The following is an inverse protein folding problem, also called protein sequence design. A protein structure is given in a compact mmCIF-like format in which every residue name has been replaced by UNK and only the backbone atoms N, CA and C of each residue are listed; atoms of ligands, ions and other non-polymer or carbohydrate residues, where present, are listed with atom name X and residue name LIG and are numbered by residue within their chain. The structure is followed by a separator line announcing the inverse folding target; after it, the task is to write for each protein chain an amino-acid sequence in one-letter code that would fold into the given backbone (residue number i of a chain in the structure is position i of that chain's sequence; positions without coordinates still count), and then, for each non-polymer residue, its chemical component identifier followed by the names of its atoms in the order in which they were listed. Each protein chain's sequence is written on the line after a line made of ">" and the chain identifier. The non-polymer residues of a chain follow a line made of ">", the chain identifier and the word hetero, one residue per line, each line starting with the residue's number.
data_IF_964707827263
#
_entry.id   IF_964707827263
#
_cell.length_a   1.000
_cell.length_b   1.000
_cell.length_c   1.000
_cell.angle_alpha   90.00
_cell.angle_beta   90.00
_cell.angle_gamma   90.00
#
_symmetry.space_group_name_H-M   'P 1'
#
loop_
_entity.id
_entity.type
_entity.pdbx_description
1 polymer ?
#
# COMPACT_ATOMS: atom_id res chain seq x y z
N UNK A 1 -23.93 1.37 36.78
CA UNK A 1 -23.37 2.56 36.84
C UNK A 1 -21.86 1.86 36.06
N UNK A 2 -21.12 2.62 34.94
CA UNK A 2 -19.98 2.04 34.49
C UNK A 2 -18.76 2.58 35.23
N UNK A 3 -17.84 1.98 36.09
CA UNK A 3 -16.90 2.51 36.84
C UNK A 3 -15.76 3.47 35.85
N UNK A 4 -14.89 4.13 36.54
CA UNK A 4 -13.99 4.43 36.07
C UNK A 4 -13.01 3.59 35.63
N UNK A 5 -12.77 2.11 35.71
CA UNK A 5 -11.97 1.25 34.53
C UNK A 5 -12.70 0.95 33.52
N UNK A 6 -13.98 1.10 33.29
CA UNK A 6 -14.96 0.77 32.35
C UNK A 6 -14.55 1.60 31.21
N UNK A 7 -14.86 2.98 31.94
CA UNK A 7 -14.30 4.14 30.79
C UNK A 7 -13.17 4.61 30.41
N UNK A 8 -12.03 3.94 30.83
CA UNK A 8 -10.76 3.91 30.53
C UNK A 8 -10.55 2.62 29.56
N UNK A 9 -10.90 1.68 29.63
CA UNK A 9 -10.96 0.20 29.02
C UNK A 9 -11.68 0.85 27.46
N UNK A 10 -12.99 1.50 27.72
CA UNK A 10 -13.57 2.24 26.03
C UNK A 10 -12.87 3.04 26.01
N UNK A 11 -12.11 4.15 26.01
CA UNK A 11 -11.44 5.34 25.85
C UNK A 11 -10.18 4.60 25.18
N UNK A 12 -9.13 3.32 25.65
CA UNK A 12 -8.01 3.16 25.06
C UNK A 12 -8.72 1.84 24.25
N UNK A 13 -9.87 1.58 23.66
CA UNK A 13 -10.43 0.67 22.46
C UNK A 13 -10.86 1.18 21.23
N UNK A 14 -11.36 2.63 21.71
CA UNK A 14 -11.59 3.56 20.72
C UNK A 14 -10.74 4.24 20.27
N UNK A 15 -9.37 4.94 20.95
CA UNK A 15 -8.15 5.01 20.27
C UNK A 15 -7.87 4.02 19.74
N UNK A 16 -7.41 2.63 19.56
CA UNK A 16 -6.93 1.47 19.01
C UNK A 16 -7.38 1.60 17.87
N UNK A 17 -8.89 1.13 17.95
CA UNK A 17 -10.02 1.69 16.68
C UNK A 17 -9.55 2.49 16.05
N UNK A 18 -9.19 4.00 16.10
CA UNK A 18 -9.12 5.13 15.18
C UNK A 18 -7.34 4.72 14.79
N UNK A 19 -6.75 4.14 15.60
CA UNK A 19 -5.21 4.18 14.79
C UNK A 19 -5.12 3.28 13.70
N UNK A 20 -5.89 1.90 14.20
CA UNK A 20 -6.23 0.91 13.15
C UNK A 20 -6.76 1.30 11.75
N UNK A 21 -7.97 2.25 11.89
CA UNK A 21 -8.35 2.66 10.59
C UNK A 21 -7.21 3.80 9.96
N UNK A 22 -6.58 4.96 10.61
CA UNK A 22 -5.67 5.10 10.25
C UNK A 22 -4.06 4.27 9.60
N UNK A 23 -4.11 3.42 10.16
CA UNK A 23 -3.50 2.70 9.58
C UNK A 23 -3.75 1.92 7.65
N UNK A 24 -4.88 1.40 8.12
CA UNK A 24 -5.29 0.84 6.72
C UNK A 24 -5.33 2.17 5.63
N UNK A 25 -5.87 3.42 6.36
CA UNK A 25 -5.35 4.62 4.99
C UNK A 25 -4.12 4.62 4.81
N UNK A 26 -3.37 4.16 5.65
CA UNK A 26 -1.79 4.66 5.15
C UNK A 26 -1.20 3.31 4.43
N UNK A 27 -2.08 2.33 4.15
CA UNK A 27 -1.57 1.19 3.17
C UNK A 27 -2.32 1.14 2.06
N UNK A 28 -3.57 2.12 1.99
CA UNK A 28 -4.17 2.85 0.60
C UNK A 28 -3.19 3.34 0.43
N UNK A 29 -2.92 4.65 0.50
CA UNK A 29 -2.08 5.84 0.10
C UNK A 29 -0.90 5.12 -0.22
N UNK A 30 0.39 4.15 0.13
CA UNK A 30 1.30 3.00 0.31
C UNK A 30 1.02 2.41 -1.20
N UNK A 31 -0.07 1.54 -1.34
CA UNK A 31 -0.41 0.91 -2.68
C UNK A 31 -0.53 1.75 -3.73
N UNK A 32 -1.48 3.29 -3.68
CA UNK A 32 -1.22 4.08 -4.59
C UNK A 32 0.33 4.43 -5.37
N UNK A 33 0.54 4.92 -4.66
CA UNK A 33 2.20 5.11 -4.79
C UNK A 33 2.61 4.42 -5.38
N UNK A 34 2.58 2.93 -5.11
CA UNK A 34 3.19 1.89 -5.79
C UNK A 34 2.76 1.54 -7.44
N UNK A 35 1.30 2.08 -7.47
CA UNK A 35 0.43 1.84 -8.46
C UNK A 35 1.36 2.64 -9.64
N UNK A 36 1.18 4.23 -8.94
CA UNK A 36 1.62 5.25 -9.71
C UNK A 36 3.51 4.72 -10.83
N UNK A 37 3.75 4.65 -9.30
CA UNK A 37 5.17 4.35 -9.59
C UNK A 37 5.58 3.73 -10.49
N UNK A 38 4.69 2.01 -10.69
CA UNK A 38 5.00 1.25 -11.46
C UNK A 38 4.49 1.36 -13.21
N UNK A 39 3.45 2.19 -12.87
CA UNK A 39 2.90 2.88 -14.46
C UNK A 39 4.05 4.28 -15.22
N UNK A 40 4.76 4.93 -14.04
CA UNK A 40 5.27 5.71 -14.75
C UNK A 40 6.60 4.69 -14.96
N UNK A 41 7.14 3.68 -14.34
CA UNK A 41 8.25 2.94 -14.75
C UNK A 41 7.65 2.73 -16.05
N UNK A 42 7.03 1.70 -16.32
CA UNK A 42 6.27 1.34 -17.79
C UNK A 42 6.56 2.15 -19.11
N UNK A 43 5.91 3.58 -18.91
CA UNK A 43 6.26 4.78 -19.57
C UNK A 43 7.47 5.29 -20.13
N UNK A 44 8.56 4.74 -18.89
CA UNK A 44 9.55 5.37 -18.74
C UNK A 44 10.75 4.26 -20.06
N UNK A 45 9.86 2.84 -19.63
CA UNK A 45 10.84 1.83 -20.25
C UNK A 45 10.32 1.81 -22.03
N UNK A 46 9.17 2.39 -22.19
CA UNK A 46 8.58 2.30 -23.40
C UNK A 46 9.51 3.67 -23.85
N UNK A 47 9.75 4.71 -23.46
CA UNK A 47 10.51 5.82 -23.78
C UNK A 47 11.82 5.69 -24.30
N UNK A 48 12.59 5.28 -23.29
CA UNK A 48 13.96 4.39 -23.33
C UNK A 48 14.07 3.55 -24.70
N UNK A 49 12.79 2.99 -24.77
CA UNK A 49 13.02 1.67 -26.09
C UNK A 49 13.11 2.66 -27.34
N UNK A 50 11.85 3.70 -27.29
CA UNK A 50 11.62 4.52 -28.25
C UNK A 50 13.04 5.42 -28.70
N UNK A 51 13.06 5.93 -27.46
CA UNK A 51 14.81 7.12 -27.98
C UNK A 51 16.39 6.51 -28.44
N UNK A 52 16.04 5.15 -28.23
CA UNK A 52 17.24 4.15 -28.50
C UNK A 52 16.91 2.75 -29.79
N UNK A 53 16.01 3.32 -30.13
CA UNK A 53 15.19 2.11 -31.45
C UNK A 53 16.11 2.43 -32.82
N UNK A 54 17.32 3.11 -32.95
CA UNK A 54 18.14 3.27 -33.88
C UNK A 54 19.76 3.37 -33.75
N UNK A 55 19.96 2.43 -32.41
CA UNK A 55 21.60 2.62 -31.88
C UNK A 55 22.03 1.62 -33.02
N UNK A 56 23.72 2.21 -33.26
CA UNK A 56 24.36 2.15 -34.41
C UNK A 56 26.15 1.68 -33.96
N UNK A 57 26.27 2.60 -32.86
CA UNK A 57 27.61 2.53 -32.14
C UNK A 57 27.68 2.00 -30.30
N UNK A 58 28.83 1.58 -30.42
CA UNK A 58 28.81 1.13 -28.96
C UNK A 58 28.82 2.14 -28.11
N UNK A 59 29.43 3.83 -28.14
CA UNK A 59 28.67 4.62 -27.39
C UNK A 59 26.49 4.98 -27.52
N UNK A 60 25.97 4.51 -28.24
CA UNK A 60 24.55 4.50 -28.48
C UNK A 60 24.06 3.19 -27.21
N UNK A 61 25.29 2.12 -27.25
CA UNK A 61 24.81 0.92 -26.53
C UNK A 61 24.98 1.13 -24.86
N UNK A 62 25.89 2.06 -24.78
CA UNK A 62 26.10 2.49 -23.64
C UNK A 62 25.27 3.44 -22.63
N UNK A 63 24.80 4.13 -23.78
CA UNK A 63 24.34 5.05 -23.07
C UNK A 63 22.61 4.79 -22.93
N UNK A 64 22.09 3.68 -23.85
CA UNK A 64 21.04 2.87 -23.72
C UNK A 64 20.90 1.73 -22.09
N UNK A 65 22.43 1.35 -21.82
CA UNK A 65 22.18 0.26 -20.77
C UNK A 65 22.48 1.08 -19.66
N UNK A 66 22.94 2.33 -19.35
CA UNK A 66 22.76 3.64 -18.44
C UNK A 66 21.12 4.06 -17.94
N UNK A 67 20.77 4.06 -19.44
CA UNK A 67 18.82 4.46 -19.12
C UNK A 67 18.36 3.36 -18.60
N UNK A 68 18.62 2.18 -18.77
CA UNK A 68 18.18 0.71 -18.78
C UNK A 68 18.43 0.63 -17.18
N UNK A 69 19.37 0.75 -16.33
CA UNK A 69 19.62 0.77 -15.29
C UNK A 69 19.35 1.47 -14.47
N UNK A 70 19.14 2.91 -14.89
CA UNK A 70 18.24 4.08 -14.55
C UNK A 70 16.56 3.63 -13.97
N UNK A 71 15.75 2.70 -15.15
CA UNK A 71 14.86 2.45 -14.91
C UNK A 71 14.45 0.48 -13.70
N UNK A 72 15.81 -0.38 -13.64
CA UNK A 72 16.03 -1.21 -13.19
C UNK A 72 16.17 -0.93 -11.37
N UNK A 73 16.68 0.29 -11.08
CA UNK A 73 16.25 1.29 -10.36
C UNK A 73 15.36 1.75 -9.78
N UNK A 74 14.50 1.97 -10.32
CA UNK A 74 13.25 2.24 -9.43
C UNK A 74 12.39 0.87 -9.46
N UNK A 75 13.02 -0.17 -10.11
CA UNK A 75 11.80 -1.20 -9.96
C UNK A 75 12.45 -1.79 -8.83
N UNK A 76 13.70 -1.81 -8.32
CA UNK A 76 14.02 -2.46 -7.30
C UNK A 76 13.79 -1.71 -5.79
N UNK A 77 13.63 -0.70 -6.36
CA UNK A 77 12.74 0.55 -5.44
C UNK A 77 11.07 -0.01 -4.92
N UNK A 78 10.65 -0.05 -5.87
CA UNK A 78 9.25 -0.21 -5.81
C UNK A 78 9.06 -1.47 -5.29
N UNK A 79 9.29 -2.48 -5.41
CA UNK A 79 10.05 -3.93 -5.23
C UNK A 79 9.86 -4.44 -3.85
N UNK A 80 10.99 -2.69 -3.34
CA UNK A 80 11.43 -3.24 -2.00
C UNK A 80 9.91 -2.56 -1.04
N UNK A 81 9.38 -1.39 -1.39
CA UNK A 81 8.08 -0.80 -1.00
C UNK A 81 7.04 -1.97 -1.35
N UNK A 82 7.06 -2.73 -1.85
CA UNK A 82 6.02 -4.15 -2.39
C UNK A 82 6.54 -4.77 -1.17
N UNK A 83 7.30 -5.38 -1.05
CA UNK A 83 7.85 -6.26 0.05
C UNK A 83 7.54 -5.99 1.34
N UNK A 84 7.66 -4.53 1.66
CA UNK A 84 7.26 -3.91 2.53
C UNK A 84 6.10 -4.12 3.25
N UNK A 85 4.69 -3.69 2.27
CA UNK A 85 3.20 -3.52 2.24
C UNK A 85 2.93 -4.88 2.18
N UNK A 86 3.29 -6.25 1.70
CA UNK A 86 3.20 -7.34 1.88
C UNK A 86 3.29 -8.13 3.31
N UNK A 87 4.58 -7.12 4.16
CA UNK A 87 4.67 -7.77 5.49
C UNK A 87 3.94 -7.27 6.15
N UNK A 88 3.54 -5.83 6.61
CA UNK A 88 2.76 -5.47 7.20
C UNK A 88 1.50 -5.24 7.12
N UNK A 89 0.79 -5.84 5.98
CA UNK A 89 -0.92 -5.29 5.65
C UNK A 89 -1.23 -6.68 6.22
N UNK A 90 -0.87 -7.96 6.64
CA UNK A 90 -1.36 -8.99 7.12
C UNK A 90 -1.53 -8.70 8.73
N UNK A 91 -0.46 -8.09 8.98
CA UNK A 91 -0.57 -7.98 10.51
C UNK A 91 -1.47 -6.71 11.07
N UNK A 92 -1.58 -5.55 10.22
CA UNK A 92 -2.54 -4.49 10.14
C UNK A 92 -4.32 -5.11 9.93
N UNK A 93 -4.53 -6.24 9.20
CA UNK A 93 -5.60 -6.58 8.76
C UNK A 93 -5.93 -7.75 10.62
N UNK A 94 -5.23 -8.12 11.11
CA UNK A 94 -5.09 -9.36 12.21
C UNK A 94 -5.67 -8.24 12.96
N UNK A 95 -4.59 -6.80 13.61
CA UNK A 95 -5.47 -5.94 14.21
C UNK A 95 -6.73 -5.72 14.37
N UNK A 96 -7.36 -5.16 12.88
CA UNK A 96 -8.66 -5.03 12.64
C UNK A 96 -9.75 -5.82 13.14
N UNK A 97 -9.41 -7.09 12.63
CA UNK A 97 -10.39 -8.77 12.99
C UNK A 97 -10.23 -8.30 14.43
N UNK A 98 -9.27 -8.54 15.38
CA UNK A 98 -9.47 -8.57 16.59
C UNK A 98 -10.05 -7.34 17.61
N UNK A 99 -10.24 -6.55 17.10
CA UNK A 99 -10.77 -5.15 17.57
C UNK A 99 -12.37 -5.02 17.30
N UNK A 100 -12.55 -5.58 15.90
CA UNK A 100 -14.15 -6.01 15.19
C UNK A 100 -14.70 -7.19 16.18
N UNK A 101 -14.17 -7.97 16.53
CA UNK A 101 -14.78 -9.00 17.29
C UNK A 101 -14.14 -9.23 18.75
N UNK A 102 -13.86 -8.30 19.29
CA UNK A 102 -13.45 -8.15 21.03
C UNK A 102 -15.10 -7.87 21.42
N UNK A 103 -15.31 -9.21 22.74
CA UNK A 103 -16.28 -9.00 22.99
C UNK A 103 -16.69 -8.22 24.37
N UNK A 104 -15.60 -7.93 24.94
CA UNK A 104 -15.82 -6.75 25.71
C UNK A 104 -15.63 -5.22 25.75
N UNK A 105 -15.14 -4.79 24.62
CA UNK A 105 -15.43 -3.69 23.85
C UNK A 105 -15.64 -3.48 22.57
N UNK A 106 -16.74 -3.73 22.49
CA UNK A 106 -16.79 -3.94 20.31
C UNK A 106 -16.95 -2.47 20.40
N UNK A 107 -16.57 -2.24 18.32
CA UNK A 107 -17.13 -1.21 17.93
C UNK A 107 -18.09 -0.36 17.87
N UNK A 108 -18.49 0.74 18.22
CA UNK A 108 -19.78 1.35 18.52
C UNK A 108 -19.99 1.79 16.44
N UNK A 109 -21.29 1.23 16.33
CA UNK A 109 -21.65 1.33 14.87
C UNK A 109 -20.78 2.14 13.82
N UNK A 110 -20.52 3.71 13.77
CA UNK A 110 -19.56 4.30 13.59
C UNK A 110 -18.11 3.98 12.84
N UNK A 111 -17.69 3.41 14.37
CA UNK A 111 -16.19 2.93 14.30
C UNK A 111 -16.22 1.73 13.26
N UNK A 112 -17.22 0.73 13.55
CA UNK A 112 -17.59 -0.39 12.77
C UNK A 112 -17.49 0.40 11.35
N UNK A 113 -18.13 0.87 11.01
CA UNK A 113 -18.39 1.10 9.57
C UNK A 113 -17.35 2.16 9.00
N UNK A 114 -16.67 2.74 9.50
CA UNK A 114 -15.28 3.45 9.53
C UNK A 114 -14.07 2.53 9.04
N UNK A 115 -14.19 1.18 9.90
CA UNK A 115 -13.25 0.11 10.01
C UNK A 115 -13.32 -0.26 8.87
N UNK A 116 -14.95 -0.81 8.63
CA UNK A 116 -15.25 -1.89 7.31
C UNK A 116 -14.94 -0.82 6.25
N UNK A 117 -15.13 0.34 6.10
CA UNK A 117 -14.75 1.23 4.79
C UNK A 117 -13.21 1.06 4.31
N UNK A 118 -12.59 1.35 5.69
CA UNK A 118 -11.11 1.27 5.15
C UNK A 118 -10.63 0.24 4.79
N UNK A 119 -11.30 -0.95 5.11
CA UNK A 119 -10.85 -2.35 4.86
C UNK A 119 -10.95 -2.97 3.37
N UNK A 120 -12.04 -2.13 2.75
CA UNK A 120 -13.17 -1.97 1.12
C UNK A 120 -12.25 -1.18 0.44
N UNK A 121 -11.74 -0.26 0.98
CA UNK A 121 -10.32 0.59 0.04
C UNK A 121 -9.29 -0.08 0.29
N UNK A 122 -8.90 -0.63 0.73
CA UNK A 122 -7.26 -1.64 1.02
C UNK A 122 -7.38 -2.57 -0.07
N UNK A 123 -8.80 -3.19 -0.19
CA UNK A 123 -9.33 -4.57 -1.16
C UNK A 123 -9.25 -3.92 -2.23
N UNK A 124 -9.79 -2.87 -2.73
CA UNK A 124 -10.08 -1.93 -3.95
C UNK A 124 -8.87 -1.24 -4.55
N UNK A 125 -8.17 -1.14 -3.23
CA UNK A 125 -6.70 -0.37 -3.70
C UNK A 125 -5.57 -1.37 -4.75
N UNK A 126 -5.44 -3.02 -3.67
CA UNK A 126 -4.50 -4.47 -4.05
C UNK A 126 -5.18 -4.44 -4.96
N UNK A 127 -6.49 -4.58 -5.24
CA UNK A 127 -7.17 -5.62 -7.01
C UNK A 127 -6.51 -4.59 -8.17
N UNK A 128 -6.70 -3.16 -8.15
CA UNK A 128 -5.71 -2.00 -9.00
C UNK A 128 -4.56 -2.49 -9.19
N UNK A 129 -3.73 -2.56 -7.93
CA UNK A 129 -2.14 -2.84 -7.79
C UNK A 129 -2.17 -4.17 -8.66
N UNK A 130 -2.68 -5.16 -8.43
CA UNK A 130 -2.77 -6.65 -9.24
C UNK A 130 -3.03 -6.48 -10.57
N UNK A 131 -4.46 -5.57 -10.92
CA UNK A 131 -4.85 -5.64 -12.57
C UNK A 131 -3.01 -4.54 -13.06
N UNK A 132 -2.47 -3.87 -12.54
CA UNK A 132 -1.35 -3.23 -12.89
C UNK A 132 0.32 -3.78 -13.29
N UNK A 133 0.35 -5.44 -12.80
CA UNK A 133 1.23 -6.12 -12.71
C UNK A 133 1.31 -7.22 -13.33
N UNK A 134 0.00 -7.41 -14.04
CA UNK A 134 0.18 -8.60 -15.30
C UNK A 134 0.33 -8.09 -16.44
N UNK A 135 0.77 -7.15 -17.10
CA UNK A 135 1.08 -6.81 -18.06
C UNK A 135 2.63 -6.11 -17.70
#
# INVERSE_FOLDING_TARGET
>A
MASLKDYKLAARSAAQQQQVIGELDSLVKDIERCEKTIVELKAELEAVNQKHGARRTTRDDIAYLEDLLKCAHKKLTWEKHIASLKKRTPATLQKMASLINDPQTPPNDEMRAGMLRALQAVQAAMERLENVKVE
#
